data_IF_147596235048
#
_entry.id   IF_147596235048
#
_cell.length_a   1.000
_cell.length_b   1.000
_cell.length_c   1.000
_cell.angle_alpha   90.00
_cell.angle_beta   90.00
_cell.angle_gamma   90.00
#
_symmetry.space_group_name_H-M   'P 1'
#
loop_
_entity.id
_entity.type
_entity.pdbx_description
1 polymer ?
#
# COMPACT_ATOMS: atom_id res chain seq x y z
N UNK A 1 10.67 22.26 26.98
CA UNK A 1 9.67 22.35 26.17
C UNK A 1 9.28 21.19 25.42
N UNK A 2 8.24 20.73 25.14
CA UNK A 2 8.10 19.17 24.11
C UNK A 2 9.23 19.80 23.44
N UNK A 3 9.68 18.74 22.86
CA UNK A 3 10.58 17.87 21.73
C UNK A 3 9.64 18.32 20.52
N UNK A 4 9.61 19.23 19.38
CA UNK A 4 9.41 18.99 18.07
C UNK A 4 9.09 18.12 17.30
N UNK A 5 7.97 17.62 16.52
CA UNK A 5 8.34 16.23 15.72
C UNK A 5 9.38 16.19 14.90
N UNK A 6 9.18 17.40 14.26
CA UNK A 6 10.46 17.16 13.55
C UNK A 6 11.78 17.26 14.21
N UNK A 7 12.23 17.36 15.57
CA UNK A 7 13.98 17.31 16.42
C UNK A 7 13.31 15.78 16.26
N UNK A 8 12.41 15.06 16.98
CA UNK A 8 12.15 13.81 17.06
C UNK A 8 12.30 12.74 15.93
N UNK A 9 11.48 13.00 14.95
CA UNK A 9 11.55 12.39 13.52
C UNK A 9 12.59 13.01 12.55
N UNK A 10 13.74 12.65 12.09
CA UNK A 10 14.01 13.14 11.23
C UNK A 10 14.52 11.99 10.29
N UNK A 11 14.97 10.62 10.27
CA UNK A 11 14.26 9.60 9.32
C UNK A 11 13.45 8.68 9.48
N UNK A 12 13.46 7.98 8.75
CA UNK A 12 12.27 6.69 8.43
C UNK A 12 12.72 5.69 9.50
N UNK A 13 14.03 5.60 9.75
CA UNK A 13 14.27 4.42 10.90
C UNK A 13 13.68 4.94 12.18
N UNK A 14 13.50 5.95 12.61
CA UNK A 14 13.33 6.11 13.96
C UNK A 14 11.69 5.94 14.36
N UNK A 15 10.77 6.20 12.85
CA UNK A 15 9.58 5.51 13.23
C UNK A 15 9.84 3.99 13.17
N UNK A 16 10.27 3.29 12.74
CA UNK A 16 10.54 2.15 13.13
C UNK A 16 10.61 1.55 14.47
N UNK A 17 11.84 2.46 15.13
CA UNK A 17 12.32 2.13 16.68
C UNK A 17 10.87 2.18 17.28
N UNK A 18 10.55 3.83 17.06
CA UNK A 18 9.49 3.94 17.92
C UNK A 18 8.06 3.33 18.06
N UNK A 19 7.70 2.58 16.67
CA UNK A 19 6.44 1.44 16.25
C UNK A 19 7.43 0.31 16.96
N UNK A 20 7.88 -0.29 17.16
CA UNK A 20 8.75 -1.47 17.80
C UNK A 20 8.65 -1.35 19.53
N UNK A 21 9.31 0.10 19.52
CA UNK A 21 8.90 0.23 21.26
C UNK A 21 6.98 0.49 21.75
N UNK A 22 6.10 0.84 20.97
CA UNK A 22 5.26 1.59 21.54
C UNK A 22 4.09 0.15 20.97
N UNK A 23 4.62 -0.77 20.34
CA UNK A 23 3.43 -1.96 20.20
C UNK A 23 3.98 -3.04 20.58
N UNK A 24 3.32 -4.17 21.37
CA UNK A 24 3.07 -5.39 21.86
C UNK A 24 4.11 -6.15 20.77
N UNK A 25 4.32 -7.50 21.43
CA UNK A 25 5.42 -8.19 20.50
C UNK A 25 3.78 -9.18 19.35
N UNK A 26 3.05 -9.06 20.10
CA UNK A 26 1.88 -9.68 18.68
C UNK A 26 1.45 -9.25 17.71
N UNK A 27 1.09 -7.51 18.13
CA UNK A 27 1.01 -6.49 16.95
C UNK A 27 2.04 -5.69 16.30
N UNK A 28 3.20 -6.26 16.90
CA UNK A 28 4.57 -6.07 16.14
C UNK A 28 4.55 -7.27 14.93
N UNK A 29 4.63 -8.26 15.22
CA UNK A 29 4.88 -9.75 14.30
C UNK A 29 3.78 -9.77 13.28
N UNK A 30 2.09 -9.10 13.70
CA UNK A 30 1.51 -8.99 13.04
C UNK A 30 1.44 -7.66 12.30
N UNK A 31 2.21 -6.54 12.15
CA UNK A 31 2.76 -5.53 11.35
C UNK A 31 4.26 -6.04 10.42
N UNK A 32 4.96 -6.83 10.74
CA UNK A 32 6.12 -7.11 10.20
C UNK A 32 6.06 -8.40 9.44
N UNK A 33 5.03 -9.36 10.02
CA UNK A 33 5.14 -10.42 9.59
C UNK A 33 4.58 -11.09 7.63
N UNK A 34 4.46 -11.81 7.20
CA UNK A 34 4.98 -12.62 5.91
C UNK A 34 4.23 -14.05 6.11
N UNK A 35 3.60 -14.76 5.12
CA UNK A 35 3.15 -15.78 4.93
C UNK A 35 4.31 -16.96 5.20
N UNK A 36 4.02 -18.66 5.63
CA UNK A 36 5.35 -19.45 5.85
C UNK A 36 6.42 -18.97 5.90
N UNK A 37 7.64 -18.95 5.18
CA UNK A 37 9.02 -18.71 4.92
C UNK A 37 9.10 -17.23 4.89
N UNK A 38 8.00 -16.53 4.66
CA UNK A 38 8.59 -15.20 3.82
C UNK A 38 9.14 -14.76 2.94
N UNK A 39 9.39 -15.58 2.34
CA UNK A 39 10.34 -15.57 0.65
C UNK A 39 9.51 -14.44 -0.09
N UNK A 40 8.37 -14.63 -0.71
CA UNK A 40 7.97 -13.81 -1.21
C UNK A 40 7.67 -11.53 -0.63
N UNK A 41 7.50 -11.97 0.87
CA UNK A 41 8.07 -11.04 1.38
C UNK A 41 9.21 -10.39 1.44
N UNK A 42 10.59 -11.02 1.32
CA UNK A 42 11.75 -10.78 1.21
C UNK A 42 12.23 -10.48 -0.40
N UNK A 43 11.41 -11.30 -1.22
CA UNK A 43 11.42 -10.90 -2.81
C UNK A 43 11.00 -9.59 -3.10
N UNK A 44 10.01 -9.18 -2.43
CA UNK A 44 9.53 -7.78 -2.56
C UNK A 44 10.67 -6.90 -2.27
N UNK A 45 11.46 -6.85 -1.27
CA UNK A 45 12.24 -5.79 -1.10
C UNK A 45 13.89 -6.02 -1.86
N UNK A 46 13.94 -7.59 -2.43
CA UNK A 46 14.93 -7.54 -3.24
C UNK A 46 14.88 -7.27 -4.88
N UNK A 47 13.85 -7.03 -5.16
CA UNK A 47 12.70 -6.91 -6.65
C UNK A 47 13.77 -5.27 -6.63
N UNK A 48 13.22 -4.78 -5.37
CA UNK A 48 13.54 -3.08 -5.51
C UNK A 48 14.68 -2.92 -5.20
N UNK A 49 15.79 -3.49 -4.59
CA UNK A 49 17.01 -3.15 -4.47
C UNK A 49 17.56 -3.75 -6.07
N UNK A 50 17.21 -4.47 -6.30
CA UNK A 50 17.32 -5.02 -7.78
C UNK A 50 17.48 -3.95 -8.99
N UNK A 51 17.17 -2.44 -8.55
CA UNK A 51 16.44 -1.60 -9.49
C UNK A 51 17.62 -0.69 -8.89
N UNK A 52 19.03 -0.56 -10.08
CA UNK A 52 19.64 0.89 -10.06
C UNK A 52 19.22 1.96 -10.47
N UNK A 53 19.51 3.20 -10.28
CA UNK A 53 19.17 4.84 -10.74
C UNK A 53 20.34 4.91 -11.91
N UNK A 54 20.18 5.61 -12.75
CA UNK A 54 20.89 6.15 -13.66
C UNK A 54 20.99 7.56 -14.30
N UNK A 55 21.42 8.58 -12.98
CA UNK A 55 21.04 10.07 -13.04
C UNK A 55 22.01 11.13 -14.41
N UNK A 56 20.91 12.21 -14.53
CA UNK A 56 21.18 12.95 -15.58
C UNK A 56 22.04 14.39 -15.05
N UNK A 57 23.12 14.57 -15.48
CA UNK A 57 23.27 16.02 -14.65
C UNK A 57 23.64 17.44 -15.20
N UNK A 58 24.01 18.69 -15.06
CA UNK A 58 23.92 19.66 -15.24
C UNK A 58 22.22 20.11 -16.24
N UNK A 59 21.31 19.71 -15.25
CA UNK A 59 19.99 20.05 -15.53
C UNK A 59 19.49 20.93 -14.56
N UNK A 60 18.50 21.99 -14.78
CA UNK A 60 17.66 23.07 -14.15
C UNK A 60 16.88 21.86 -13.63
N UNK A 61 16.99 21.77 -11.86
CA UNK A 61 16.39 21.38 -10.97
C UNK A 61 15.76 21.82 -10.15
N UNK A 62 16.13 23.43 -10.16
CA UNK A 62 15.57 24.20 -9.31
C UNK A 62 13.57 24.66 -8.45
N UNK A 63 13.12 23.63 -9.46
CA UNK A 63 11.63 23.69 -9.34
C UNK A 63 11.60 22.64 -9.13
N UNK A 64 11.19 21.60 -8.06
CA UNK A 64 10.44 20.22 -8.51
C UNK A 64 9.35 19.97 -8.02
N UNK A 65 8.17 19.28 -8.55
CA UNK A 65 6.98 18.84 -8.51
C UNK A 65 6.62 17.40 -7.97
N UNK A 66 6.47 17.10 -6.91
CA UNK A 66 6.22 15.70 -6.92
C UNK A 66 4.69 15.14 -6.64
N UNK A 67 4.19 15.92 -7.32
CA UNK A 67 2.62 15.73 -7.01
C UNK A 67 2.04 14.66 -8.35
N UNK A 68 0.93 14.41 -8.40
CA UNK A 68 0.28 13.32 -9.20
C UNK A 68 -1.26 13.47 -8.98
N UNK A 69 -1.94 12.42 -9.46
CA UNK A 69 -3.04 12.66 -10.19
C UNK A 69 -3.84 11.18 -10.64
N UNK A 70 -4.32 11.11 -9.15
CA UNK A 70 -5.50 9.81 -9.68
C UNK A 70 -6.82 9.70 -9.02
N UNK A 71 -7.79 9.05 -10.35
CA UNK A 71 -8.91 9.35 -10.34
C UNK A 71 -9.55 11.05 -10.68
N UNK A 72 -8.75 12.02 -11.20
CA UNK A 72 -9.01 13.21 -11.39
C UNK A 72 -8.47 13.85 -9.82
N UNK A 73 -7.89 13.43 -9.13
CA UNK A 73 -8.04 14.03 -7.68
C UNK A 73 -6.55 14.33 -7.52
N UNK A 74 -5.97 15.46 -7.15
CA UNK A 74 -4.53 15.79 -6.63
C UNK A 74 -3.89 15.22 -6.18
N UNK A 75 -2.95 14.68 -5.89
CA UNK A 75 -1.94 13.89 -4.59
C UNK A 75 -1.10 14.86 -4.24
N UNK A 76 -0.53 15.04 -2.97
CA UNK A 76 0.77 15.92 -3.36
C UNK A 76 1.92 15.01 -3.33
N UNK A 77 1.81 14.08 -2.65
CA UNK A 77 3.11 12.94 -3.68
C UNK A 77 2.09 11.39 -4.19
N UNK A 78 2.56 10.55 -4.99
CA UNK A 78 2.06 9.54 -5.77
C UNK A 78 1.99 8.24 -4.70
N UNK A 79 1.56 8.54 -3.40
CA UNK A 79 1.45 7.10 -2.13
C UNK A 79 0.46 7.56 -1.65
N UNK A 80 -0.09 6.07 -1.88
CA UNK A 80 -1.28 5.62 -1.14
C UNK A 80 -1.05 5.00 0.01
N UNK A 81 -2.03 5.15 1.42
CA UNK A 81 -2.04 4.27 2.56
C UNK A 81 -2.81 3.23 1.52
N UNK A 82 -1.88 2.05 2.17
CA UNK A 82 -2.28 0.38 1.14
C UNK A 82 -3.65 0.19 2.72
N UNK A 83 -4.75 -0.55 2.37
CA UNK A 83 -5.51 -1.58 3.06
C UNK A 83 -4.85 -1.96 4.01
N UNK A 84 -5.16 -1.72 5.10
CA UNK A 84 -4.39 -2.90 6.28
C UNK A 84 -5.21 -3.00 7.60
N UNK A 85 -5.84 -3.94 7.60
CA UNK A 85 -6.73 -4.35 8.22
C UNK A 85 -6.72 -4.08 9.92
N UNK A 86 -7.49 -4.08 11.01
CA UNK A 86 -7.28 -3.85 11.91
C UNK A 86 -5.81 -2.83 12.33
N UNK A 87 -6.40 -1.69 12.36
CA UNK A 87 -5.55 -0.28 12.30
C UNK A 87 -5.76 0.39 13.48
N UNK A 88 -6.52 -0.26 14.39
CA UNK A 88 -6.92 -0.12 16.08
C UNK A 88 -6.06 -0.66 16.87
N UNK A 89 -5.29 -1.57 16.12
CA UNK A 89 -4.32 -1.93 17.67
C UNK A 89 -3.21 -1.72 17.01
N UNK A 90 -3.30 -0.59 16.54
CA UNK A 90 -1.76 0.11 16.01
C UNK A 90 -1.66 1.46 16.80
N UNK A 91 -2.95 1.83 16.52
CA UNK A 91 -3.33 3.28 17.20
C UNK A 91 -5.08 3.27 17.29
N UNK A 92 -5.47 3.58 18.53
CA UNK A 92 -6.81 3.71 19.03
C UNK A 92 -8.06 4.09 18.24
N UNK A 93 -7.92 5.55 17.06
CA UNK A 93 -8.70 5.76 16.39
C UNK A 93 -8.46 5.09 14.78
N UNK A 94 -7.29 4.55 14.96
CA UNK A 94 -7.51 3.39 13.51
C UNK A 94 -7.95 4.33 12.37
N UNK A 95 -8.42 3.46 11.35
CA UNK A 95 -8.84 4.31 10.23
C UNK A 95 -9.37 5.94 9.95
N UNK A 96 -9.94 6.40 10.98
CA UNK A 96 -10.32 7.32 11.11
C UNK A 96 -9.36 8.05 11.47
N UNK A 97 -7.90 8.36 12.22
CA UNK A 97 -6.81 9.17 12.30
C UNK A 97 -6.13 9.33 11.12
N UNK A 98 -5.73 7.80 10.39
CA UNK A 98 -5.29 7.90 8.97
C UNK A 98 -5.73 8.67 8.08
N UNK A 99 -7.54 8.85 7.75
CA UNK A 99 -8.15 10.02 7.22
C UNK A 99 -7.46 11.15 7.19
N UNK A 100 -7.71 11.52 8.58
CA UNK A 100 -7.45 12.98 8.90
C UNK A 100 -5.84 12.86 8.94
N UNK A 101 -5.27 12.52 8.69
CA UNK A 101 -4.05 12.48 8.44
C UNK A 101 -3.50 12.80 6.93
N UNK A 102 -3.77 11.88 6.27
CA UNK A 102 -3.52 11.68 4.75
C UNK A 102 -4.75 13.10 4.02
N UNK A 103 -5.73 13.40 4.82
CA UNK A 103 -6.59 14.78 4.06
C UNK A 103 -5.74 15.85 4.50
N UNK A 104 -4.94 15.99 5.51
CA UNK A 104 -3.93 17.13 6.14
C UNK A 104 -3.01 17.50 5.20
N UNK A 105 -2.11 16.09 5.17
CA UNK A 105 -0.85 16.26 3.82
C UNK A 105 -1.33 16.26 2.62
N UNK A 106 -2.39 16.04 2.18
CA UNK A 106 -2.86 15.82 0.87
C UNK A 106 -2.93 14.70 0.36
N UNK A 107 -2.74 13.47 0.88
CA UNK A 107 -2.90 12.23 -0.11
C UNK A 107 -4.07 11.60 0.26
N UNK A 108 -3.42 10.51 -0.26
CA UNK A 108 -5.36 9.06 -0.14
C UNK A 108 -5.12 8.18 0.73
N UNK A 109 -5.82 7.72 1.06
CA UNK A 109 -6.19 6.14 1.86
C UNK A 109 -6.78 5.51 1.02
N UNK A 110 -6.75 4.38 1.58
CA UNK A 110 -7.62 2.72 1.06
C UNK A 110 -7.86 1.90 2.59
N UNK A 111 -9.15 2.18 2.72
CA UNK A 111 -9.59 1.62 3.86
C UNK A 111 -9.89 0.61 4.15
N UNK A 112 -9.22 -0.60 4.76
CA UNK A 112 -9.95 -2.02 4.74
C UNK A 112 -11.40 -2.24 5.50
N UNK A 113 -12.47 -3.19 5.09
CA UNK A 113 -13.40 -3.02 5.68
C UNK A 113 -12.97 -3.76 6.19
N UNK A 114 -12.34 -4.49 7.29
CA UNK A 114 -11.69 -5.23 8.53
C UNK A 114 -10.60 -3.92 9.28
N UNK A 115 -11.25 -2.80 9.36
CA UNK A 115 -10.31 -1.99 10.15
C UNK A 115 -11.50 -1.22 10.57
N UNK A 116 -11.69 -0.81 12.04
CA UNK A 116 -12.61 0.18 13.08
C UNK A 116 -11.61 1.69 12.49
N UNK A 117 -12.83 2.68 12.93
CA UNK A 117 -14.12 2.78 13.27
C UNK A 117 -15.31 2.29 12.14
N UNK A 118 -14.88 1.88 10.63
CA UNK A 118 -15.51 1.66 9.61
C UNK A 118 -15.88 2.35 8.72
N UNK A 119 -16.38 2.24 7.55
CA UNK A 119 -16.58 2.42 6.50
C UNK A 119 -17.10 4.45 6.88
N UNK A 120 -18.69 4.43 7.40
CA UNK A 120 -19.11 5.72 8.22
C UNK A 120 -18.26 6.60 8.73
N UNK A 121 -17.90 6.28 10.04
CA UNK A 121 -16.72 7.30 11.09
C UNK A 121 -15.07 7.69 10.10
N UNK A 122 -14.92 6.34 9.65
CA UNK A 122 -13.61 7.21 8.58
C UNK A 122 -13.78 8.24 7.65
N UNK A 123 -15.20 7.82 6.75
CA UNK A 123 -15.73 8.78 5.81
C UNK A 123 -15.71 10.29 6.57
N UNK A 124 -16.32 10.55 7.55
CA UNK A 124 -16.40 11.54 7.85
C UNK A 124 -14.98 12.11 8.58
N UNK A 125 -14.00 11.50 9.16
CA UNK A 125 -13.11 12.01 9.68
C UNK A 125 -12.18 12.29 8.13
N UNK A 126 -12.32 11.73 7.38
CA UNK A 126 -11.65 12.11 5.90
C UNK A 126 -11.88 13.27 5.42
N UNK A 127 -13.59 13.85 5.28
CA UNK A 127 -13.96 15.22 4.88
C UNK A 127 -14.07 15.03 3.70
N UNK A 128 -13.16 15.67 2.86
CA UNK A 128 -13.29 16.11 1.36
C UNK A 128 -12.02 15.43 1.12
N UNK A 129 -11.10 14.86 1.75
CA UNK A 129 -9.93 13.87 1.71
C UNK A 129 -9.94 12.68 0.91
N UNK A 130 -9.33 12.56 -0.03
CA UNK A 130 -9.54 11.55 -1.17
C UNK A 130 -9.31 9.96 -0.42
N UNK A 131 -10.33 9.05 -0.45
CA UNK A 131 -10.38 7.83 0.16
C UNK A 131 -11.35 7.05 -1.12
N UNK A 132 -10.49 5.95 -0.80
CA UNK A 132 -11.00 4.31 -1.11
C UNK A 132 -11.17 3.71 -0.14
N UNK A 133 -12.62 2.74 -0.73
CA UNK A 133 -12.98 1.57 0.16
C UNK A 133 -12.66 0.32 0.01
N UNK A 134 -12.42 -0.52 0.46
CA UNK A 134 -11.86 -1.83 0.21
C UNK A 134 -12.37 -2.78 0.91
N UNK A 135 -12.86 -3.83 0.00
CA UNK A 135 -13.77 -5.06 0.66
C UNK A 135 -13.33 -6.00 0.37
N UNK A 136 -13.36 -7.19 1.84
CA UNK A 136 -13.24 -9.01 1.59
C UNK A 136 -14.56 -9.32 1.58
N UNK A 137 -14.85 -10.04 0.44
CA UNK A 137 -16.16 -10.57 0.27
C UNK A 137 -16.73 -11.47 1.13
N UNK A 138 -17.81 -11.28 1.88
CA UNK A 138 -17.85 -12.23 3.27
C UNK A 138 -19.77 -12.16 3.44
N UNK A 139 -20.50 -12.25 1.88
CA UNK A 139 -21.40 -12.26 1.97
C UNK A 139 -21.82 -12.38 0.68
N UNK A 140 -22.94 -12.48 -0.25
CA UNK A 140 -23.66 -12.64 -0.92
C UNK A 140 -23.63 -11.29 -1.70
N UNK A 141 -23.93 -11.34 -3.45
CA UNK A 141 -24.25 -10.38 -4.03
C UNK A 141 -24.64 -9.24 -3.31
N UNK A 142 -26.08 -9.25 -2.76
CA UNK A 142 -26.86 -7.86 -2.31
C UNK A 142 -26.21 -7.78 -1.46
N UNK A 143 -25.08 -8.45 -0.16
CA UNK A 143 -24.03 -7.80 0.97
C UNK A 143 -23.38 -6.53 0.42
N UNK A 144 -22.42 -7.76 -1.00
CA UNK A 144 -21.34 -6.59 -1.67
C UNK A 144 -22.26 -5.17 -2.51
N UNK A 145 -23.02 -5.65 -2.84
CA UNK A 145 -23.91 -4.44 -3.01
C UNK A 145 -24.33 -3.18 -2.65
N UNK A 146 -25.04 -3.54 -1.17
CA UNK A 146 -24.97 -2.98 0.12
C UNK A 146 -23.30 -2.21 0.04
N UNK A 147 -22.37 -2.84 0.09
CA UNK A 147 -21.61 -1.61 0.72
C UNK A 147 -21.00 -0.79 -0.47
N UNK A 148 -20.91 -1.26 -1.70
CA UNK A 148 -20.80 -0.54 -2.44
C UNK A 148 -21.96 0.91 -2.58
N UNK A 149 -23.22 0.69 -2.47
CA UNK A 149 -24.07 1.65 -2.15
C UNK A 149 -23.62 2.27 -0.95
N UNK A 150 -23.17 1.98 0.03
CA UNK A 150 -22.84 2.67 1.03
C UNK A 150 -21.83 3.48 0.85
N UNK A 151 -20.45 3.31 0.08
CA UNK A 151 -19.25 3.45 -0.01
C UNK A 151 -19.60 5.43 -1.60
N UNK A 152 -20.69 5.13 -2.03
CA UNK A 152 -20.93 5.96 -3.07
C UNK A 152 -21.50 7.56 -2.17
N UNK A 153 -22.77 6.55 -1.21
CA UNK A 153 -23.45 7.66 0.04
C UNK A 153 -22.45 8.16 0.81
N UNK A 154 -21.23 7.74 1.21
CA UNK A 154 -20.53 7.88 2.14
C UNK A 154 -19.36 9.16 1.04
N UNK A 155 -19.44 9.29 0.31
CA UNK A 155 -18.29 10.04 -0.88
C UNK A 155 -16.94 9.78 -0.97
N UNK A 156 -16.97 8.34 -1.00
CA UNK A 156 -15.47 7.19 -1.30
C UNK A 156 -15.61 7.69 -2.86
N UNK A 157 -14.34 8.13 -3.33
CA UNK A 157 -13.50 7.96 -4.88
C UNK A 157 -13.95 6.99 -5.47
N UNK A 158 -13.49 5.83 -5.17
CA UNK A 158 -13.61 4.84 -5.58
C UNK A 158 -13.76 3.17 -4.55
N UNK A 159 -13.82 2.12 -5.32
CA UNK A 159 -14.18 1.14 -4.70
C UNK A 159 -13.16 -0.19 -4.98
N UNK A 160 -12.35 -0.98 -4.20
CA UNK A 160 -11.54 -1.31 -4.24
C UNK A 160 -11.54 -3.02 -3.74
N UNK A 161 -11.51 -3.67 -5.07
CA UNK A 161 -12.38 -5.59 -4.36
C UNK A 161 -10.41 -6.06 -4.35
N UNK A 162 -10.59 -7.20 -3.18
CA UNK A 162 -9.49 -7.80 -3.03
C UNK A 162 -9.69 -8.78 -3.77
N UNK A 163 -8.75 -9.49 -4.78
CA UNK A 163 -8.90 -10.47 -4.77
C UNK A 163 -8.13 -11.77 -4.88
N UNK A 164 -7.17 -11.39 -4.08
CA UNK A 164 -5.95 -12.43 -3.83
C UNK A 164 -6.14 -13.56 -2.24
N UNK A 165 -7.17 -13.24 -1.73
CA UNK A 165 -7.61 -13.98 -0.34
C UNK A 165 -8.70 -14.88 -0.53
N UNK A 166 -8.97 -15.73 -1.74
CA UNK A 166 -9.31 -16.94 -1.61
C UNK A 166 -9.44 -17.78 -0.73
N UNK A 167 -7.76 -18.08 0.18
CA UNK A 167 -8.02 -18.69 1.40
C UNK A 167 -6.88 -17.77 2.56
N UNK A 168 -6.92 -18.25 3.22
CA UNK A 168 -6.40 -17.55 4.49
C UNK A 168 -4.55 -17.82 4.74
N UNK A 169 -3.48 -17.35 3.88
CA UNK A 169 -2.24 -17.89 4.78
C UNK A 169 -1.74 -18.33 5.50
N UNK A 170 -0.93 -19.10 6.08
CA UNK A 170 -0.31 -20.02 6.84
C UNK A 170 0.56 -18.46 7.60
N UNK A 171 0.33 -17.84 8.84
CA UNK A 171 1.53 -16.93 9.46
C UNK A 171 2.08 -17.49 10.29
N UNK A 172 3.13 -17.93 10.09
CA UNK A 172 4.35 -18.72 11.36
C UNK A 172 4.78 -17.89 12.56
N UNK A 173 4.57 -16.54 11.98
CA UNK A 173 5.00 -15.77 13.37
C UNK A 173 3.41 -15.96 14.01
N UNK A 174 2.54 -15.74 13.83
CA UNK A 174 1.15 -15.83 15.19
C UNK A 174 0.59 -17.19 15.28
N UNK A 175 1.20 -18.46 14.53
CA UNK A 175 1.11 -19.54 14.85
C UNK A 175 2.44 -19.85 15.95
N UNK A 176 3.13 -20.06 16.20
CA UNK A 176 4.23 -20.44 16.80
C UNK A 176 4.24 -19.66 18.13
N UNK A 177 3.53 -18.46 18.43
CA UNK A 177 3.04 -17.76 19.62
C UNK A 177 1.72 -18.30 20.13
N UNK A 178 0.98 -18.95 19.16
CA UNK A 178 -0.60 -19.78 19.93
C UNK A 178 -1.24 -18.52 19.65
N UNK A 179 -0.71 -16.73 19.29
CA UNK A 179 -2.29 -15.83 19.35
C UNK A 179 -2.87 -16.30 17.95
N UNK A 180 -3.46 -16.98 18.00
CA UNK A 180 -4.54 -16.75 17.02
C UNK A 180 -5.49 -15.93 17.53
N UNK A 181 -5.50 -14.13 16.67
CA UNK A 181 -6.28 -13.34 16.71
C UNK A 181 -7.92 -13.69 16.61
N UNK A 182 -8.81 -13.56 17.32
CA UNK A 182 -10.29 -14.55 17.23
C UNK A 182 -10.67 -14.19 15.93
N UNK A 183 -10.36 -15.30 14.88
CA UNK A 183 -10.99 -15.60 13.55
C UNK A 183 -12.18 -15.54 14.34
N UNK A 184 -13.00 -14.60 14.06
CA UNK A 184 -14.45 -14.71 13.60
C UNK A 184 -14.83 -16.43 12.79
N UNK A 185 -14.78 -17.68 13.53
CA UNK A 185 -15.13 -18.36 12.59
C UNK A 185 -16.76 -18.59 12.14
N UNK A 186 -16.57 -17.49 10.98
CA UNK A 186 -17.74 -17.51 9.95
C UNK A 186 -17.05 -18.87 9.16
N UNK A 187 -17.57 -20.09 9.30
CA UNK A 187 -16.83 -21.30 7.87
C UNK A 187 -17.55 -20.11 6.71
N UNK A 188 -19.18 -20.31 6.94
CA UNK A 188 -19.37 -19.93 5.74
C UNK A 188 -19.24 -18.02 5.18
N UNK A 189 -18.28 -17.56 5.52
CA UNK A 189 -18.50 -16.13 4.66
C UNK A 189 -17.16 -16.22 4.18
N UNK A 190 -16.27 -17.21 4.41
CA UNK A 190 -15.28 -17.53 3.98
C UNK A 190 -15.08 -18.36 2.08
N UNK A 191 -16.57 -18.58 2.23
CA UNK A 191 -17.29 -19.15 0.58
C UNK A 191 -17.16 -18.40 0.00
N UNK A 192 -17.49 -17.10 0.36
CA UNK A 192 -18.45 -16.28 -0.74
C UNK A 192 -16.72 -15.82 -1.13
N UNK A 193 -15.90 -15.00 -0.75
CA UNK A 193 -14.61 -14.90 -1.02
C UNK A 193 -13.98 -15.81 -2.36
N UNK A 194 -13.92 -16.77 -1.89
CA UNK A 194 -13.51 -18.52 -2.47
C UNK A 194 -14.20 -18.57 -3.91
N UNK A 195 -15.22 -18.10 -4.18
CA UNK A 195 -16.48 -18.04 -4.74
C UNK A 195 -16.69 -16.67 -6.14
N UNK A 196 -15.86 -15.79 -5.42
CA UNK A 196 -15.81 -14.73 -6.43
C UNK A 196 -15.06 -14.18 -7.09
N UNK A 197 -15.67 -14.29 -8.50
CA UNK A 197 -14.97 -14.36 -10.32
C UNK A 197 -15.73 -13.37 -10.92
N UNK A 198 -15.32 -13.28 -12.11
CA UNK A 198 -14.85 -12.17 -13.15
C UNK A 198 -16.40 -11.60 -13.22
N UNK A 199 -17.70 -12.74 -13.27
CA UNK A 199 -18.67 -12.43 -13.67
C UNK A 199 -19.45 -11.39 -12.35
N UNK A 200 -18.63 -11.30 -11.16
CA UNK A 200 -19.23 -11.04 -9.86
C UNK A 200 -18.66 -9.44 -10.73
N UNK A 201 -17.73 -9.36 -11.03
CA UNK A 201 -16.70 -8.00 -10.98
C UNK A 201 -17.59 -7.81 -12.10
N UNK A 202 -17.89 -8.25 -13.58
CA UNK A 202 -19.17 -7.39 -13.99
C UNK A 202 -20.46 -6.92 -13.93
N UNK A 203 -20.96 -7.94 -12.87
CA UNK A 203 -22.10 -7.16 -12.67
C UNK A 203 -21.83 -5.79 -11.49
N UNK A 204 -20.71 -5.76 -10.62
CA UNK A 204 -20.44 -4.39 -9.87
C UNK A 204 -20.21 -3.42 -10.74
N UNK A 205 -19.56 -3.60 -11.96
CA UNK A 205 -18.82 -2.60 -13.03
C UNK A 205 -20.15 -2.11 -13.44
N UNK A 206 -20.96 -3.20 -13.82
CA UNK A 206 -22.33 -2.50 -14.53
C UNK A 206 -23.50 -1.90 -13.98
N UNK A 207 -23.65 -2.34 -12.67
CA UNK A 207 -24.36 -1.67 -11.53
C UNK A 207 -24.52 -0.71 -10.83
N UNK A 208 -22.86 -0.19 -10.29
CA UNK A 208 -22.56 1.37 -10.03
C UNK A 208 -21.55 2.04 -10.60
N UNK A 209 -21.92 3.46 -10.69
CA UNK A 209 -21.00 4.65 -11.11
C UNK A 209 -20.46 4.96 -10.11
N UNK A 210 -18.68 4.39 -9.94
CA UNK A 210 -17.91 4.57 -9.02
C UNK A 210 -16.40 4.11 -9.87
N UNK A 211 -15.46 4.85 -9.61
CA UNK A 211 -14.45 3.69 -10.04
C UNK A 211 -13.85 2.54 -9.22
N UNK A 212 -14.43 1.55 -10.14
CA UNK A 212 -14.07 0.11 -9.31
C UNK A 212 -12.25 -0.70 -9.61
N UNK A 213 -11.60 -0.57 -8.58
CA UNK A 213 -10.13 -1.31 -8.04
C UNK A 213 -9.85 -2.91 -8.22
N UNK A 214 -9.30 -3.33 -8.98
CA UNK A 214 -8.89 -4.74 -8.36
C UNK A 214 -7.62 -4.69 -7.91
N UNK A 215 -7.37 -5.18 -6.21
CA UNK A 215 -6.18 -5.47 -5.75
C UNK A 215 -6.05 -6.97 -5.54
N UNK A 216 -4.84 -7.42 -5.95
CA UNK A 216 -3.94 -8.50 -6.06
C UNK A 216 -3.88 -9.32 -7.29
N UNK A 217 -4.09 -8.31 -8.51
CA UNK A 217 -3.09 -8.80 -9.59
C UNK A 217 -1.90 -8.74 -9.47
N UNK A 218 -1.37 -10.29 -10.29
CA UNK A 218 -0.03 -10.34 -9.99
C UNK A 218 0.37 -10.95 -11.11
N UNK A 219 -0.25 -10.69 -12.74
CA UNK A 219 0.04 -11.59 -13.67
C UNK A 219 -0.52 -10.68 -14.77
N UNK A 220 0.01 -10.38 -15.87
CA UNK A 220 -0.23 -10.00 -17.52
C UNK A 220 -1.96 -10.32 -17.95
N UNK A 221 -1.98 -11.87 -17.71
CA UNK A 221 -3.17 -12.24 -18.35
C UNK A 221 -4.67 -11.84 -17.10
N UNK A 222 -4.37 -11.72 -16.14
CA UNK A 222 -5.62 -11.10 -15.09
C UNK A 222 -5.34 -9.69 -15.28
N UNK A 223 -4.31 -9.00 -15.39
CA UNK A 223 -4.33 -7.86 -15.77
C UNK A 223 -5.59 -7.40 -17.21
N UNK A 224 -5.23 -8.15 -18.23
CA UNK A 224 -6.00 -7.96 -19.71
C UNK A 224 -7.31 -8.45 -18.92
N UNK A 225 -7.66 -9.08 -18.64
CA UNK A 225 -9.01 -9.61 -18.33
C UNK A 225 -9.53 -8.27 -17.44
N UNK A 226 -9.12 -8.26 -16.26
CA UNK A 226 -9.17 -6.90 -15.39
C UNK A 226 -9.56 -5.60 -16.53
N UNK A 227 -8.80 -5.01 -17.51
CA UNK A 227 -9.38 -3.89 -18.58
C UNK A 227 -10.06 -4.48 -19.32
N UNK A 228 -10.46 -5.58 -19.73
CA UNK A 228 -11.69 -5.92 -20.66
C UNK A 228 -13.03 -6.21 -20.12
N UNK A 229 -12.84 -5.99 -18.73
CA UNK A 229 -14.55 -6.09 -17.94
C UNK A 229 -14.53 -5.15 -17.45
N UNK A 230 -13.30 -3.22 -17.98
CA UNK A 230 -13.96 -2.05 -17.72
C UNK A 230 -13.87 -1.70 -16.13
N UNK A 231 -12.58 -2.81 -15.79
CA UNK A 231 -12.27 -1.82 -14.62
C UNK A 231 -10.92 -0.68 -14.86
N UNK A 232 -11.45 0.23 -13.53
CA UNK A 232 -10.83 1.44 -13.70
C UNK A 232 -9.66 1.57 -12.98
N UNK A 233 -9.12 0.62 -12.64
CA UNK A 233 -7.84 0.62 -11.79
C UNK A 233 -7.13 -1.09 -11.16
N UNK A 234 -5.77 -1.28 -11.82
CA UNK A 234 -5.09 -2.56 -11.47
C UNK A 234 -4.17 -2.27 -10.84
N UNK A 235 -4.72 -2.74 -9.33
CA UNK A 235 -3.63 -2.84 -8.47
C UNK A 235 -2.96 -3.72 -8.25
N UNK A 236 -1.63 -3.80 -8.59
CA UNK A 236 -0.63 -4.90 -8.43
C UNK A 236 -0.44 -5.36 -7.60
N UNK A 237 -0.13 -6.44 -6.58
CA UNK A 237 -0.15 -6.68 -5.37
C UNK A 237 0.03 -8.16 -4.95
N UNK A 238 1.01 -8.76 -3.91
CA UNK A 238 0.87 -9.74 -3.56
C UNK A 238 0.75 -9.87 -1.73
N UNK A 239 -0.49 -8.70 -1.91
CA UNK A 239 -0.98 -8.79 -0.28
C UNK A 239 0.65 -8.17 0.99
N UNK A 240 1.30 -7.41 0.03
CA UNK A 240 2.76 -7.36 0.93
C UNK A 240 3.82 -8.96 1.63
N UNK A 241 3.55 -9.97 0.92
CA UNK A 241 4.04 -11.08 1.18
C UNK A 241 3.26 -12.02 1.84
N UNK A 242 1.74 -11.72 2.39
CA UNK A 242 1.38 -12.29 3.04
C UNK A 242 -0.10 -13.41 3.10
N UNK A 243 -0.20 -13.63 1.67
CA UNK A 243 -0.87 -14.25 0.99
C UNK A 243 -0.25 -15.31 0.01
N UNK A 244 -0.16 -15.23 -0.92
CA UNK A 244 0.83 -17.02 -1.78
C UNK A 244 2.10 -16.84 -1.34
N UNK A 245 2.85 -17.20 -0.72
CA UNK A 245 4.34 -17.25 -0.26
C UNK A 245 5.23 -17.97 -1.41
N UNK A 246 6.47 -17.79 -2.07
CA UNK A 246 7.47 -18.43 -3.17
C UNK A 246 6.83 -17.70 -4.38
N UNK A 247 6.18 -16.55 -4.05
CA UNK A 247 5.89 -15.62 -5.41
C UNK A 247 6.99 -14.88 -5.64
N UNK A 248 7.11 -14.05 -6.84
CA UNK A 248 7.99 -12.79 -7.42
C UNK A 248 7.80 -11.74 -6.11
N UNK A 249 8.30 -10.24 -6.45
CA UNK A 249 8.19 -9.80 -5.94
C UNK A 249 6.74 -8.65 -6.96
N UNK A 250 6.54 -7.59 -6.38
CA UNK A 250 5.32 -7.19 -6.87
C UNK A 250 5.86 -6.05 -8.00
N UNK A 251 6.93 -5.85 -8.03
CA UNK A 251 7.27 -4.75 -8.83
C UNK A 251 8.23 -5.17 -9.65
N UNK A 252 8.24 -6.43 -9.70
CA UNK A 252 8.91 -7.41 -10.80
C UNK A 252 8.10 -8.04 -11.60
N UNK A 253 6.70 -7.63 -11.22
CA UNK A 253 5.40 -8.16 -12.33
C UNK A 253 4.69 -6.76 -12.99
N UNK A 254 5.18 -5.57 -12.25
CA UNK A 254 4.65 -4.21 -12.57
C UNK A 254 4.99 -4.10 -14.22
N UNK A 255 6.04 -4.01 -14.87
CA UNK A 255 6.05 -4.08 -16.46
C UNK A 255 5.60 -4.59 -17.24
N UNK A 256 4.75 -6.12 -17.00
CA UNK A 256 4.33 -6.94 -17.80
C UNK A 256 2.86 -6.61 -17.65
N UNK A 257 2.60 -6.05 -16.35
CA UNK A 257 0.87 -5.06 -15.86
C UNK A 257 1.08 -3.99 -17.42
N UNK A 258 1.27 -3.16 -16.87
CA UNK A 258 1.16 -1.61 -17.32
C UNK A 258 1.57 -2.67 -18.89
N UNK A 259 2.46 -2.91 -19.80
CA UNK A 259 1.64 -3.71 -21.26
C UNK A 259 0.41 -4.04 -21.52
N UNK A 260 0.43 -5.12 -21.01
CA UNK A 260 -1.16 -5.77 -20.83
C UNK A 260 -2.13 -4.64 -20.73
N UNK A 261 -2.11 -3.89 -19.67
CA UNK A 261 -3.08 -2.63 -19.50
C UNK A 261 -3.55 -2.03 -20.71
N UNK A 262 -1.85 -1.17 -20.86
CA UNK A 262 -1.96 -0.62 -22.28
C UNK A 262 -3.06 1.01 -21.79
N UNK A 263 -2.63 1.14 -20.53
CA UNK A 263 -3.46 2.50 -20.76
C UNK A 263 -4.48 2.70 -20.44
N UNK A 264 -5.38 1.49 -20.69
CA UNK A 264 -6.78 1.71 -20.30
C UNK A 264 -7.38 1.63 -18.91
N UNK A 265 -6.53 1.43 -18.28
CA UNK A 265 -7.09 1.72 -16.66
C UNK A 265 -5.48 1.99 -15.89
N UNK A 266 -5.55 2.90 -14.67
CA UNK A 266 -4.74 3.31 -13.91
C UNK A 266 -4.32 1.81 -13.26
N UNK A 267 -3.27 2.23 -12.70
CA UNK A 267 -2.06 1.32 -12.02
C UNK A 267 -1.86 1.80 -10.83
N UNK A 268 -1.86 0.92 -9.87
CA UNK A 268 -1.13 1.26 -8.68
C UNK A 268 -0.42 -0.47 -7.97
N UNK A 269 0.89 -0.11 -7.29
CA UNK A 269 1.52 -1.14 -6.87
C UNK A 269 1.59 -1.21 -5.33
N UNK A 270 1.88 -2.55 -5.10
CA UNK A 270 2.29 -2.09 -4.03
C UNK A 270 3.38 -3.15 -3.57
N UNK A 271 3.91 -3.52 -1.88
CA UNK A 271 4.70 -4.41 -2.03
C UNK A 271 6.18 -4.23 -1.59
N UNK A 272 6.45 -4.10 -0.25
CA UNK A 272 8.67 -4.10 -0.10
C UNK A 272 8.20 -1.95 -0.03
N UNK A 273 7.63 -1.06 -0.93
CA UNK A 273 7.53 0.09 -0.80
C UNK A 273 7.92 0.99 1.09
N UNK A 274 9.20 1.50 0.85
CA UNK A 274 9.83 1.59 1.87
C UNK A 274 10.73 2.91 2.35
N UNK A 275 10.84 3.56 1.03
CA UNK A 275 11.63 4.50 0.59
C UNK A 275 11.15 5.61 -0.44
N UNK A 276 11.21 7.22 -0.38
CA UNK A 276 11.43 7.76 -1.56
C UNK A 276 11.46 7.36 -3.03
N UNK A 277 13.03 6.76 -2.71
CA UNK A 277 13.27 5.60 -4.25
C UNK A 277 13.03 4.90 -4.55
N UNK A 278 11.62 4.43 -3.74
CA UNK A 278 10.88 3.27 -4.15
C UNK A 278 9.72 3.59 -5.26
N UNK A 279 9.21 4.96 -4.78
CA UNK A 279 8.67 5.17 -5.47
C UNK A 279 8.59 5.83 -6.48
N UNK A 280 9.63 6.53 -6.89
CA UNK A 280 10.23 6.76 -8.13
C UNK A 280 10.54 5.63 -9.06
N UNK A 281 10.84 4.53 -8.65
CA UNK A 281 11.34 3.41 -9.18
C UNK A 281 9.95 2.81 -9.88
N UNK A 282 8.82 2.69 -9.24
CA UNK A 282 7.59 2.13 -9.60
C UNK A 282 6.93 2.85 -10.38
N UNK A 283 7.31 4.69 -10.64
CA UNK A 283 6.57 5.34 -11.56
C UNK A 283 7.06 5.43 -12.72
N UNK A 284 8.60 5.27 -12.46
CA UNK A 284 9.18 4.99 -13.84
C UNK A 284 9.03 3.72 -14.70
N UNK A 285 8.86 2.62 -13.72
CA UNK A 285 8.29 1.19 -14.56
C UNK A 285 7.02 1.17 -14.54
N UNK A 286 5.76 2.52 -14.19
CA UNK A 286 4.45 2.67 -15.26
C UNK A 286 3.51 2.99 -13.82
N UNK A 287 3.74 2.77 -12.97
CA UNK A 287 2.94 2.78 -11.99
C UNK A 287 2.35 4.35 -12.04
N UNK A 288 1.09 4.31 -12.04
CA UNK A 288 0.39 6.01 -11.54
C UNK A 288 0.50 6.57 -10.05
N UNK A 289 0.57 5.34 -9.32
CA UNK A 289 0.52 5.44 -7.54
C UNK A 289 0.92 4.58 -7.02
N UNK A 290 1.85 4.71 -5.95
CA UNK A 290 2.10 2.98 -5.05
C UNK A 290 1.15 3.22 -3.78
N UNK A 291 1.30 2.31 -3.08
CA UNK A 291 0.42 1.94 -1.83
C UNK A 291 1.39 1.59 -0.77
N UNK A 292 1.82 2.31 0.34
CA UNK A 292 2.37 1.52 1.03
C UNK A 292 1.65 1.25 2.05
N UNK A 293 1.63 -0.24 3.09
CA UNK A 293 1.42 -0.61 4.22
C UNK A 293 1.97 -0.15 5.70
N UNK A 294 2.97 -1.49 5.47
CA UNK A 294 4.13 -1.54 6.80
C UNK A 294 4.43 0.24 6.90
N UNK A 295 5.18 0.76 6.11
CA UNK A 295 6.12 1.99 6.27
C UNK A 295 4.91 2.71 7.17
N UNK A 296 3.98 3.16 6.14
CA UNK A 296 2.83 4.07 7.00
C UNK A 296 2.13 4.06 8.95
N UNK A 297 2.18 2.58 8.78
CA UNK A 297 1.93 2.29 9.65
C UNK A 297 3.10 2.26 10.63
N UNK A 298 4.06 1.94 10.72
CA UNK A 298 5.11 2.49 11.52
C UNK A 298 4.77 4.03 11.88
N UNK A 299 4.78 5.36 11.50
CA UNK A 299 3.93 6.43 11.37
C UNK A 299 3.23 6.40 12.08
N UNK A 300 1.51 5.53 11.84
CA UNK A 300 0.82 5.91 12.74
C UNK A 300 0.85 5.06 14.28
N UNK A 301 1.71 4.25 13.99
CA UNK A 301 2.31 3.35 15.43
C UNK A 301 3.30 4.08 16.57
N UNK A 302 4.08 4.89 15.67
CA UNK A 302 5.01 5.70 16.58
C UNK A 302 4.61 6.96 17.19
N UNK A 303 3.26 7.83 16.49
CA UNK A 303 2.77 9.16 16.97
C UNK A 303 1.37 9.66 16.35
N UNK A 304 0.57 8.61 15.65
CA UNK A 304 -0.73 8.77 15.41
C UNK A 304 -0.78 9.48 14.13
N UNK A 305 -1.81 10.26 14.05
CA UNK A 305 -1.93 11.36 12.83
C UNK A 305 -0.58 12.12 13.22
N UNK A 306 -0.04 12.93 13.81
CA UNK A 306 1.05 13.64 13.42
C UNK A 306 2.40 13.08 13.54
N UNK A 307 2.44 11.77 13.83
CA UNK A 307 3.39 10.56 13.48
C UNK A 307 2.88 10.48 12.05
N UNK A 308 2.15 10.22 11.40
CA UNK A 308 2.20 10.24 10.05
C UNK A 308 2.27 11.10 9.25
N UNK A 309 1.74 12.18 9.62
CA UNK A 309 1.91 13.44 8.46
C UNK A 309 3.59 13.95 8.45
N UNK A 310 4.39 13.56 9.93
CA UNK A 310 5.66 13.83 9.38
C UNK A 310 6.60 12.74 8.71
N UNK A 311 6.06 11.40 9.00
CA UNK A 311 6.25 10.16 8.12
C UNK A 311 6.39 10.46 6.48
N UNK A 312 4.63 11.00 5.90
CA UNK A 312 4.94 11.81 4.97
C UNK A 312 5.98 12.77 4.16
N UNK A 313 5.86 13.79 5.52
CA UNK A 313 7.04 14.95 5.06
C UNK A 313 8.87 14.65 4.54
N UNK A 314 8.74 13.78 5.52
CA UNK A 314 10.25 12.84 5.10
C UNK A 314 10.23 11.79 3.84
N UNK A 315 9.19 11.39 3.57
CA UNK A 315 9.23 10.53 2.33
C UNK A 315 8.87 12.06 0.97
N UNK A 316 8.36 12.61 1.15
CA UNK A 316 8.27 13.70 -0.07
C UNK A 316 9.63 14.39 -0.29
N UNK A 317 10.44 14.50 0.90
CA UNK A 317 11.64 14.98 0.82
C UNK A 317 12.75 13.90 -0.15
N UNK A 318 13.10 12.49 0.19
CA UNK A 318 13.19 11.56 -0.35
C UNK A 318 12.85 11.42 -1.49
N UNK A 319 11.61 11.61 -1.99
CA UNK A 319 11.34 11.33 -3.70
C UNK A 319 12.03 13.22 -3.94
N UNK A 320 11.74 14.08 -3.57
CA UNK A 320 12.16 15.05 -4.03
C UNK A 320 13.62 15.38 -4.57
N UNK A 321 14.80 15.12 -3.93
CA UNK A 321 15.80 14.56 -3.62
C UNK A 321 16.26 13.81 -4.91
N UNK A 322 15.31 12.51 -5.01
CA UNK A 322 15.58 11.58 -5.65
C UNK A 322 15.55 11.64 -7.32
N UNK A 323 14.66 13.26 -7.59
CA UNK A 323 13.98 13.71 -8.62
C UNK A 323 15.02 14.83 -8.97
N UNK A 324 15.66 15.38 -7.88
CA UNK A 324 16.88 16.07 -8.30
C UNK A 324 17.61 15.63 -8.68
N UNK A 325 18.42 14.76 -8.37
CA UNK A 325 19.30 14.06 -8.12
C UNK A 325 19.65 12.60 -9.49
N UNK A 326 18.27 12.82 -9.71
CA UNK A 326 18.13 12.06 -11.40
C UNK A 326 18.38 13.30 -12.28
N UNK A 327 18.16 14.93 -12.24
CA UNK A 327 18.25 15.85 -13.12
C UNK A 327 16.41 15.60 -13.60
N UNK A 328 15.83 15.19 -13.10
CA UNK A 328 13.96 15.42 -13.20
C UNK A 328 13.53 16.27 -12.49
N UNK A 329 12.45 17.00 -12.86
CA UNK A 329 11.68 18.17 -12.31
C UNK A 329 10.35 17.39 -12.08
N UNK A 330 9.91 16.47 -12.70
CA UNK A 330 8.78 15.56 -12.04
C UNK A 330 8.82 14.37 -12.86
N UNK A 331 7.83 13.91 -12.35
CA UNK A 331 7.56 12.32 -12.95
C UNK A 331 7.50 11.86 -14.22
N UNK A 332 6.41 12.95 -14.92
CA UNK A 332 6.43 12.92 -16.10
C UNK A 332 7.95 13.15 -17.60
N UNK A 333 8.78 13.51 -16.99
CA UNK A 333 9.99 13.51 -17.71
C UNK A 333 10.99 12.54 -17.34
N UNK A 334 10.81 11.71 -16.04
CA UNK A 334 11.05 10.41 -15.88
C UNK A 334 10.72 8.83 -17.15
N UNK A 335 11.60 8.02 -17.80
CA UNK A 335 11.52 6.89 -18.46
C UNK A 335 12.18 5.77 -18.20
N UNK A 336 12.11 4.21 -18.34
CA UNK A 336 13.18 3.29 -18.17
C UNK A 336 14.25 3.29 -18.42
N UNK A 337 14.59 4.17 -19.14
CA UNK A 337 16.49 5.15 -19.55
C UNK A 337 17.06 5.43 -17.47
N UNK A 338 16.37 6.05 -17.07
CA UNK A 338 17.44 6.33 -16.02
C UNK A 338 17.02 5.29 -14.69
N UNK A 339 16.73 3.76 -15.23
CA UNK A 339 16.90 3.01 -14.24
C UNK A 339 18.03 1.67 -14.97
N UNK A 340 18.55 0.69 -14.52
CA UNK A 340 18.61 -0.80 -14.67
C UNK A 340 19.18 -1.52 -13.86
N UNK A 341 19.19 -2.54 -14.22
CA UNK A 341 19.53 -3.53 -13.49
C UNK A 341 20.73 -3.21 -12.42
N UNK A 342 20.40 -4.14 -11.00
CA UNK A 342 21.93 -3.12 -10.32
C UNK A 342 21.92 -4.60 -9.50
N UNK A 343 22.81 -5.08 -8.37
CA UNK A 343 23.36 -6.05 -7.46
C UNK A 343 22.82 -5.65 -6.39
N UNK A 344 21.97 -6.47 -5.46
CA UNK A 344 21.76 -6.41 -3.78
C UNK A 344 22.61 -6.18 -3.00
N UNK A 345 22.81 -5.40 -2.34
CA UNK A 345 23.69 -4.97 -1.57
C UNK A 345 23.56 -5.48 -0.04
N UNK A 346 22.39 -6.15 0.22
CA UNK A 346 22.29 -6.60 1.93
C UNK A 346 21.15 -7.53 1.73
N UNK A 347 21.08 -8.19 2.47
CA UNK A 347 19.93 -9.51 2.52
C UNK A 347 18.99 -8.62 2.43
N UNK A 348 17.94 -9.16 1.98
CA UNK A 348 16.36 -8.90 1.95
C UNK A 348 15.36 -9.34 2.89
N UNK A 349 15.28 -8.33 3.72
CA UNK A 349 14.22 -8.91 5.03
C UNK A 349 13.13 -7.29 4.81
N UNK A 350 12.29 -7.53 6.09
CA UNK A 350 11.06 -6.34 5.67
C UNK A 350 11.86 -5.53 6.07
N UNK A 351 13.09 -5.28 6.84
CA UNK A 351 14.04 -3.95 7.50
C UNK A 351 14.97 -3.75 6.51
N UNK A 352 15.13 -4.44 5.48
CA UNK A 352 16.67 -3.93 4.90
C UNK A 352 16.29 -2.88 4.04
N UNK A 353 15.72 -2.12 3.73
CA UNK A 353 15.64 -0.65 3.58
C UNK A 353 16.20 0.33 4.67
N UNK A 354 16.11 0.06 5.71
CA UNK A 354 16.25 0.80 7.25
C UNK A 354 17.85 0.08 7.76
N UNK A 355 18.94 0.50 7.35
CA UNK A 355 20.11 -0.11 7.60
C UNK A 355 20.83 0.19 8.76
N UNK A 356 20.00 0.94 9.12
CA UNK A 356 20.93 1.63 10.68
C UNK A 356 19.78 1.04 11.76
N UNK A 357 18.87 0.60 11.49
CA UNK A 357 17.94 -0.01 12.54
C UNK A 357 18.60 -1.38 13.86
N UNK A 358 18.79 -0.84 14.65
CA UNK A 358 19.27 -2.11 15.75
C UNK A 358 18.04 -2.56 16.38
N UNK A 359 17.39 -3.29 15.92
CA UNK A 359 16.25 -3.77 16.65
C UNK A 359 16.80 -5.09 17.92
N UNK A 360 16.46 -5.48 18.82
CA UNK A 360 16.69 -6.92 19.40
C UNK A 360 16.42 -7.75 18.39
N UNK A 361 17.16 -8.77 18.39
CA UNK A 361 16.84 -10.18 17.18
C UNK A 361 16.06 -10.91 18.11
N UNK A 362 14.37 -11.39 17.80
CA UNK A 362 13.30 -12.01 18.15
C UNK A 362 14.16 -13.75 18.59
N UNK A 363 14.22 -14.26 19.23
CA UNK A 363 13.67 -15.65 19.58
C UNK A 363 12.14 -15.68 19.69
N UNK A 364 12.14 -16.85 19.01
CA UNK A 364 10.52 -17.35 19.41
C UNK A 364 10.63 -18.56 20.17
#
# INVERSE_FOLDING_TARGET
MPESLESRFQNLHEFVTQARTNLDRNNWDYLIGGSETETTLARNRLALDAIGFRPRVLRDVSNIDCSSTLFGKKLRIPVLCAPVGSLEVFEPGGGATVAEATRDFGNGMILSSVSHPGLDKTAEASGDGFKIFQLYVRGDAEWVDDHVRRAIDKGYDAFCLTVDTDSYSRRERDIAKRHQRRRVRVADARIFQAQFNWRDVERIKKGFDIPLILKGIATAEDAKIAVEHGVDCVYVSNHGGRQLDQGVGSIDVLPEVVEAVGGRASIIVDGGISRGTDVVKALILGADAVACGRLYVYGLAAGGAEGLLRLFEILEDEIRICLSLLGATSYHELDKSYIRPARQVADPHVHSAFPHLNLPRETY
#
